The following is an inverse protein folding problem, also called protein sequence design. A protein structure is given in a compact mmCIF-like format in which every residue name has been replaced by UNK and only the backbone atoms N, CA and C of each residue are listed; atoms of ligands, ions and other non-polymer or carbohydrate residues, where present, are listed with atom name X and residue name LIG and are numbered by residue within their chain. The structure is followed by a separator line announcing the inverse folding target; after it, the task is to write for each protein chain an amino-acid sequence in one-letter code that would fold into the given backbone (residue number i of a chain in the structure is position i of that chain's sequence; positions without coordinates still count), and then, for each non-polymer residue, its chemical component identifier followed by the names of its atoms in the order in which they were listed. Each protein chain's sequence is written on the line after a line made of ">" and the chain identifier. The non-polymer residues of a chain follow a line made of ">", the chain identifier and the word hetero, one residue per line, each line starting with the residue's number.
data_IF_939626150506
#
_entry.id   IF_939626150506
#
_cell.length_a   1.000
_cell.length_b   1.000
_cell.length_c   1.000
_cell.angle_alpha   90.00
_cell.angle_beta   90.00
_cell.angle_gamma   90.00
#
_symmetry.space_group_name_H-M   'P 1'
#
loop_
_entity.id
_entity.type
_entity.pdbx_description
1 polymer ?
#
# COMPACT_ATOMS: atom_id res chain seq x y z
N UNK A 1 -21.30 11.04 6.55
CA UNK A 1 -20.67 9.94 5.68
C UNK A 1 -19.21 10.44 4.88
N UNK A 2 -19.18 11.52 4.14
CA UNK A 2 -18.07 12.76 3.30
C UNK A 2 -16.71 12.85 4.20
N UNK A 3 -17.53 13.48 5.25
CA UNK A 3 -16.45 14.40 6.22
C UNK A 3 -15.43 13.33 7.39
N UNK A 4 -16.14 12.14 7.35
CA UNK A 4 -15.43 10.80 7.75
C UNK A 4 -14.37 10.17 6.89
N UNK A 5 -14.91 10.05 5.67
CA UNK A 5 -13.95 9.54 4.78
C UNK A 5 -12.74 10.22 4.59
N UNK A 6 -13.10 11.30 4.57
CA UNK A 6 -11.50 12.65 4.37
C UNK A 6 -10.85 12.54 5.38
N UNK A 7 -11.22 12.70 6.89
CA UNK A 7 -10.35 12.35 8.28
C UNK A 7 -9.90 11.21 7.19
N UNK A 8 -10.26 10.12 7.25
CA UNK A 8 -9.07 8.67 7.32
C UNK A 8 -8.40 8.80 6.07
N UNK A 9 -8.95 9.52 4.89
CA UNK A 9 -7.65 9.62 4.08
C UNK A 9 -6.70 10.74 4.33
N UNK A 10 -7.09 11.92 4.95
CA UNK A 10 -5.85 12.80 5.47
C UNK A 10 -4.90 11.77 6.53
N UNK A 11 -5.88 10.75 7.38
CA UNK A 11 -4.44 10.26 8.32
C UNK A 11 -3.80 8.97 7.62
N UNK A 12 -4.13 8.67 6.38
CA UNK A 12 -3.30 7.49 5.87
C UNK A 12 -2.06 8.59 5.11
N UNK A 13 -2.32 9.75 4.75
CA UNK A 13 -1.40 11.01 4.08
C UNK A 13 -0.31 11.16 5.14
N UNK A 14 -0.97 11.26 5.75
CA UNK A 14 0.00 11.75 7.66
C UNK A 14 1.08 10.77 7.74
N UNK A 15 0.41 9.37 8.03
CA UNK A 15 0.95 8.12 8.77
C UNK A 15 2.35 7.84 7.66
N UNK A 16 1.89 7.85 6.26
CA UNK A 16 2.82 7.64 4.81
C UNK A 16 3.88 8.74 4.98
N UNK A 17 3.10 10.01 5.23
CA UNK A 17 4.28 11.10 5.05
C UNK A 17 5.34 10.63 6.40
N UNK A 18 5.07 10.54 7.82
CA UNK A 18 5.22 10.71 8.87
C UNK A 18 6.69 9.43 8.92
N UNK A 19 5.78 8.64 8.24
CA UNK A 19 7.38 6.82 7.61
C UNK A 19 8.04 7.55 7.02
N UNK A 20 8.17 8.28 5.59
CA UNK A 20 8.84 8.52 4.86
C UNK A 20 9.73 9.84 5.60
N UNK A 21 9.23 10.39 5.95
CA UNK A 21 10.11 11.74 7.17
C UNK A 21 11.57 11.10 7.83
N UNK A 22 10.53 9.83 8.88
CA UNK A 22 11.47 8.91 9.58
C UNK A 22 12.51 8.41 9.28
N UNK A 23 11.84 7.19 8.35
CA UNK A 23 12.88 6.74 7.14
C UNK A 23 14.05 7.48 6.55
N UNK A 24 13.84 8.51 6.33
CA UNK A 24 14.59 9.56 5.65
C UNK A 24 16.03 10.16 6.84
N UNK A 25 14.85 10.67 7.81
CA UNK A 25 15.56 10.84 9.22
C UNK A 25 17.15 9.50 9.42
N UNK A 26 16.34 8.53 9.73
CA UNK A 26 17.16 7.11 10.12
C UNK A 26 18.39 7.37 9.03
N UNK A 27 18.16 7.02 7.40
CA UNK A 27 18.84 6.48 6.56
C UNK A 27 19.71 8.27 7.01
N UNK A 28 20.12 9.36 7.05
CA UNK A 28 20.62 10.30 6.99
C UNK A 28 21.60 10.27 8.35
N UNK A 29 21.42 9.36 9.14
CA UNK A 29 21.79 9.38 10.57
C UNK A 29 22.77 8.36 10.78
N UNK A 30 22.40 6.82 9.71
CA UNK A 30 23.44 6.42 9.25
C UNK A 30 24.80 6.71 8.38
N UNK A 31 24.46 7.38 7.77
CA UNK A 31 25.39 8.09 6.68
C UNK A 31 25.29 7.46 5.17
N UNK A 32 24.91 8.74 4.43
CA UNK A 32 23.95 8.18 2.89
C UNK A 32 25.43 7.33 1.97
N UNK A 33 25.46 6.32 2.55
CA UNK A 33 26.07 5.40 1.68
C UNK A 33 25.22 5.03 0.49
N UNK A 34 25.77 4.43 -0.54
CA UNK A 34 25.10 4.27 -2.08
C UNK A 34 23.84 3.21 -1.28
N UNK A 35 24.24 1.67 -0.78
CA UNK A 35 23.38 0.72 -0.66
C UNK A 35 21.86 1.82 0.72
N UNK A 36 22.13 2.48 1.14
CA UNK A 36 21.61 3.26 2.47
C UNK A 36 20.85 4.10 0.82
N UNK A 37 21.17 4.70 0.35
CA UNK A 37 20.28 5.65 -0.54
C UNK A 37 19.37 4.98 -1.41
N UNK A 38 20.09 3.77 -2.06
CA UNK A 38 19.34 2.99 -2.20
C UNK A 38 18.29 1.82 -2.09
N UNK A 39 18.39 1.68 -0.42
CA UNK A 39 17.20 1.74 0.51
C UNK A 39 16.22 2.19 0.57
N UNK A 40 16.57 3.80 0.79
CA UNK A 40 15.73 4.56 0.85
C UNK A 40 14.86 5.13 -0.17
N UNK A 41 15.32 4.86 -1.56
CA UNK A 41 15.02 4.99 -2.74
C UNK A 41 13.62 3.77 -3.05
N UNK A 42 14.07 2.20 -2.49
CA UNK A 42 12.90 1.47 -2.85
C UNK A 42 11.90 1.45 -1.19
N UNK A 43 12.52 2.08 0.14
CA UNK A 43 11.68 2.37 1.35
C UNK A 43 10.10 3.51 0.49
N UNK A 44 11.11 4.67 -0.37
CA UNK A 44 10.34 6.10 -0.88
C UNK A 44 9.22 5.16 -1.90
N UNK A 45 9.89 4.69 -3.16
CA UNK A 45 9.42 3.88 -4.03
C UNK A 45 7.48 2.83 -3.46
N UNK A 46 7.93 2.16 -2.18
CA UNK A 46 7.02 1.69 -1.35
C UNK A 46 6.32 2.11 -1.10
N UNK A 47 6.49 3.20 -0.42
CA UNK A 47 5.53 4.11 0.55
C UNK A 47 4.82 4.66 -0.88
N UNK A 48 5.48 5.16 -2.03
CA UNK A 48 4.46 5.56 -3.19
C UNK A 48 3.40 4.74 -3.63
N UNK A 49 3.98 3.80 -3.99
CA UNK A 49 3.31 2.40 -4.52
C UNK A 49 1.94 2.18 -3.28
N UNK A 50 1.53 2.08 -2.41
CA UNK A 50 0.83 1.92 -1.00
C UNK A 50 0.30 3.12 -1.17
N UNK A 51 0.21 5.14 -0.91
CA UNK A 51 -0.22 6.00 -1.22
C UNK A 51 -1.06 5.67 -2.62
N UNK A 52 -0.63 5.35 -3.90
CA UNK A 52 -1.31 4.77 -5.31
C UNK A 52 -2.81 3.99 -5.06
N UNK A 53 -2.37 2.76 -4.36
CA UNK A 53 -3.53 1.73 -4.00
C UNK A 53 -4.45 1.86 -3.31
N UNK A 54 -4.20 3.05 -2.45
CA UNK A 54 -5.26 3.70 -1.25
C UNK A 54 -5.82 4.63 -2.02
N UNK A 55 -5.34 5.85 -2.84
CA UNK A 55 -6.24 6.97 -3.14
C UNK A 55 -6.42 6.53 -4.78
N UNK A 56 -6.53 5.41 -5.61
CA UNK A 56 -7.22 4.63 -6.40
C UNK A 56 -8.83 5.05 -6.46
N UNK A 57 -9.08 3.97 -7.34
CA UNK A 57 -10.46 3.87 -8.13
C UNK A 57 -11.43 3.88 -6.95
N UNK A 58 -10.77 2.92 -5.86
CA UNK A 58 -11.92 2.87 -4.50
C UNK A 58 -12.23 4.09 -3.49
N UNK A 59 -11.51 5.02 -3.19
CA UNK A 59 -11.85 6.06 -2.83
C UNK A 59 -12.72 7.01 -3.19
N UNK A 60 -12.62 7.15 -4.93
CA UNK A 60 -14.02 7.90 -5.53
C UNK A 60 -14.86 7.62 -5.59
N UNK A 61 -15.11 5.91 -5.74
CA UNK A 61 -16.30 5.13 -5.64
C UNK A 61 -17.09 5.05 -4.43
N UNK A 62 -15.77 5.76 -3.33
CA UNK A 62 -16.71 4.88 -1.55
C UNK A 62 -17.49 5.90 -1.52
N UNK A 63 -16.82 7.14 -1.86
CA UNK A 63 -17.58 8.43 -1.26
C UNK A 63 -19.09 8.39 -1.97
N UNK A 64 -19.42 8.32 -3.08
CA UNK A 64 -20.59 8.32 -4.19
C UNK A 64 -21.87 7.27 -3.27
N UNK A 65 -21.21 6.03 -3.42
CA UNK A 65 -21.82 4.77 -2.84
C UNK A 65 -22.48 5.36 -1.66
N UNK A 66 -21.73 5.81 -0.50
CA UNK A 66 -21.62 5.77 1.16
C UNK A 66 -22.66 7.73 1.08
N UNK A 67 -22.76 7.77 -0.05
CA UNK A 67 -24.02 8.80 -0.25
C UNK A 67 -25.47 8.44 -0.18
N UNK A 68 -25.59 7.26 -1.05
CA UNK A 68 -26.49 6.60 -1.66
C UNK A 68 -27.24 6.07 -0.66
N UNK A 69 -26.51 5.43 0.67
CA UNK A 69 -26.82 4.49 1.04
C UNK A 69 -27.74 4.15 2.73
N UNK A 70 -28.92 3.64 2.67
CA UNK A 70 -29.65 4.40 3.63
C UNK A 70 -29.30 3.73 4.99
N UNK A 71 -28.65 2.82 4.83
CA UNK A 71 -28.12 2.38 6.15
C UNK A 71 -26.64 2.87 6.49
N UNK A 72 -25.97 4.27 6.58
CA UNK A 72 -24.63 5.01 6.41
C UNK A 72 -23.91 4.78 7.60
N UNK A 73 -24.61 4.41 8.61
CA UNK A 73 -24.36 4.28 9.88
C UNK A 73 -23.41 3.21 10.02
N UNK A 74 -23.93 1.95 10.00
CA UNK A 74 -23.46 0.45 9.98
C UNK A 74 -22.35 0.62 9.22
N UNK A 75 -23.09 0.74 7.58
CA UNK A 75 -21.71 0.99 6.59
C UNK A 75 -20.50 1.66 7.06
N UNK A 76 -20.19 2.62 7.54
CA UNK A 76 -19.17 3.65 7.67
C UNK A 76 -18.88 2.91 8.89
N UNK A 77 -19.00 2.46 9.98
CA UNK A 77 -18.44 1.38 11.09
C UNK A 77 -17.99 0.73 10.57
N UNK A 78 -18.07 -0.34 9.77
CA UNK A 78 -17.98 -1.39 9.14
C UNK A 78 -16.31 -1.34 8.10
N UNK A 79 -16.53 -0.09 7.31
CA UNK A 79 -15.84 0.06 6.47
C UNK A 79 -14.30 0.89 7.38
N UNK A 80 -14.49 1.99 8.13
CA UNK A 80 -13.82 3.20 8.49
C UNK A 80 -13.28 2.61 9.93
N UNK A 81 -13.99 1.83 10.65
CA UNK A 81 -13.34 1.36 12.14
C UNK A 81 -12.65 -0.35 11.77
N UNK A 82 -13.06 -0.54 11.45
CA UNK A 82 -13.03 -2.07 11.37
C UNK A 82 -11.84 -2.84 10.49
N UNK A 83 -12.39 -2.53 9.22
CA UNK A 83 -11.70 -2.44 7.47
C UNK A 83 -10.21 -1.43 7.43
N UNK A 84 -10.01 -0.22 7.96
CA UNK A 84 -9.19 0.62 8.24
C UNK A 84 -7.70 0.16 9.10
N UNK A 85 -8.00 -0.66 10.74
CA UNK A 85 -7.18 -1.44 11.24
C UNK A 85 -5.84 -1.83 10.41
N UNK A 86 -6.68 -2.62 9.63
CA UNK A 86 -5.49 -3.70 8.68
C UNK A 86 -4.58 -3.03 7.55
N UNK A 87 -5.37 -1.49 7.34
CA UNK A 87 -4.38 -0.92 6.34
C UNK A 87 -3.50 -0.46 6.69
N UNK A 88 -3.84 0.53 8.20
CA UNK A 88 -2.91 1.32 9.20
C UNK A 88 -1.67 0.42 9.69
N UNK A 89 -2.47 -0.65 9.90
CA UNK A 89 -0.98 -1.79 10.45
C UNK A 89 -0.29 -2.36 9.93
N UNK A 90 -0.74 -2.66 8.44
CA UNK A 90 0.10 -2.75 7.58
C UNK A 90 1.13 -1.54 7.24
N UNK A 91 0.93 -0.48 6.51
CA UNK A 91 1.88 0.72 6.91
C UNK A 91 2.65 0.83 8.08
N UNK A 92 2.43 0.61 9.03
CA UNK A 92 3.48 0.50 10.71
C UNK A 92 4.59 -0.96 10.29
N UNK A 93 4.03 -1.96 9.88
CA UNK A 93 4.50 -3.28 9.61
C UNK A 93 5.58 -2.88 8.61
N UNK A 94 5.46 -2.15 7.63
CA UNK A 94 6.11 -1.80 6.81
C UNK A 94 7.26 -0.71 6.92
N UNK A 95 6.81 0.27 7.47
CA UNK A 95 7.25 1.31 8.31
C UNK A 95 8.83 0.74 9.11
N UNK A 96 8.46 -0.07 9.64
CA UNK A 96 9.69 -1.21 10.87
C UNK A 96 10.12 -1.77 9.59
N UNK A 97 9.47 -2.18 8.64
CA UNK A 97 10.58 -2.82 7.64
C UNK A 97 11.42 -2.53 6.99
N UNK A 98 11.00 -0.81 6.45
CA UNK A 98 11.95 0.14 6.45
C UNK A 98 13.29 0.04 7.12
N UNK A 99 13.15 0.81 8.66
CA UNK A 99 13.80 1.04 9.46
C UNK A 99 14.84 -0.28 9.13
N UNK A 100 14.34 -1.14 9.23
CA UNK A 100 15.16 -2.64 9.46
C UNK A 100 16.12 -2.79 8.16
N UNK A 101 15.23 -2.50 7.11
CA UNK A 101 16.27 -2.30 5.61
C UNK A 101 17.45 -1.28 5.41
N UNK A 102 17.15 -0.25 6.35
CA UNK A 102 18.44 1.25 6.11
C UNK A 102 19.47 0.37 7.03
N UNK A 103 18.93 -0.35 8.82
CA UNK A 103 19.83 -0.62 9.19
C UNK A 103 20.87 -1.64 8.60
N UNK A 104 20.60 -2.71 7.57
CA UNK A 104 21.26 -3.79 7.25
C UNK A 104 20.85 -4.24 5.85
N UNK A 105 20.70 -3.36 5.01
CA UNK A 105 20.35 -3.06 3.69
C UNK A 105 21.32 -4.99 2.57
N UNK A 106 22.36 -4.66 3.10
CA UNK A 106 23.17 -6.31 2.85
C UNK A 106 22.76 -7.22 3.19
N UNK A 107 22.47 -7.76 4.23
CA UNK A 107 22.40 -8.65 5.22
C UNK A 107 20.84 -9.50 4.71
N UNK A 108 21.02 -10.55 5.65
CA UNK A 108 19.85 -10.96 4.82
C UNK A 108 18.97 -10.75 6.52
N UNK A 109 17.05 -10.71 6.53
CA UNK A 109 16.55 -10.65 7.78
C UNK A 109 16.41 -11.54 8.16
N UNK A 110 15.82 -11.37 9.69
CA UNK A 110 15.57 -12.63 10.60
C UNK A 110 13.95 -13.07 10.22
N UNK A 111 13.26 -13.54 10.36
CA UNK A 111 12.16 -14.17 10.20
C UNK A 111 10.74 -13.35 10.54
N UNK A 112 11.25 -12.63 11.54
CA UNK A 112 10.71 -11.35 12.45
C UNK A 112 10.65 -10.25 10.95
N UNK A 113 11.47 -9.89 10.60
CA UNK A 113 11.85 -8.97 9.29
C UNK A 113 11.23 -9.21 8.07
N UNK A 114 11.43 -10.74 7.69
CA UNK A 114 10.20 -11.00 6.56
C UNK A 114 9.31 -11.07 6.95
N UNK A 115 8.75 -11.07 7.99
CA UNK A 115 7.01 -11.16 8.48
C UNK A 115 7.00 -9.15 8.03
N UNK A 116 7.59 -8.77 9.03
CA UNK A 116 7.41 -6.93 8.64
C UNK A 116 7.45 -6.91 6.60
N UNK A 117 8.39 -7.12 6.13
CA UNK A 117 8.68 -6.65 4.42
C UNK A 117 7.76 -7.66 3.85
N UNK A 118 7.54 -8.03 3.82
CA UNK A 118 6.19 -9.25 3.26
C UNK A 118 4.64 -9.21 3.68
N UNK A 119 4.75 -9.38 5.07
CA UNK A 119 3.20 -8.88 5.89
C UNK A 119 2.84 -7.92 5.90
N UNK A 120 3.48 -7.11 5.78
CA UNK A 120 3.26 -5.22 5.88
C UNK A 120 2.18 -5.26 4.46
N UNK A 121 2.76 -5.34 3.29
CA UNK A 121 2.18 -4.91 2.74
C UNK A 121 1.02 -5.94 2.10
N UNK A 122 1.07 -7.51 2.62
CA UNK A 122 0.19 -8.25 2.31
C UNK A 122 -1.15 -7.90 3.49
N UNK A 123 -1.08 -7.90 4.49
CA UNK A 123 -1.90 -6.73 5.26
C UNK A 123 -2.60 -6.04 5.02
N UNK A 124 -1.98 -5.10 4.34
CA UNK A 124 -2.77 -3.25 4.01
C UNK A 124 -3.48 -3.75 2.34
N UNK A 125 -2.72 -4.93 1.66
CA UNK A 125 -3.54 -5.20 0.48
C UNK A 125 -5.12 -5.63 1.06
N UNK A 126 -4.76 -6.80 1.74
CA UNK A 126 -6.16 -7.71 2.21
C UNK A 126 -7.03 -6.73 2.85
N UNK A 127 -6.59 -6.00 3.90
CA UNK A 127 -7.57 -4.65 4.52
C UNK A 127 -8.40 -3.99 3.48
N UNK A 128 -7.46 -3.45 2.41
CA UNK A 128 -8.28 -2.53 1.40
C UNK A 128 -9.28 -3.79 0.02
N UNK A 129 -9.04 -4.91 0.14
CA UNK A 129 -9.52 -5.70 -0.26
C UNK A 129 -10.74 -5.95 0.14
N UNK A 130 -10.76 -6.43 1.20
CA UNK A 130 -11.82 -6.24 2.16
C UNK A 130 -13.23 -5.11 1.88
N UNK A 131 -12.34 -3.84 2.44
CA UNK A 131 -12.95 -2.55 2.25
C UNK A 131 -13.91 -2.52 1.34
N UNK A 132 -13.07 -2.83 -0.55
CA UNK A 132 -13.37 -2.96 -1.38
C UNK A 132 -14.70 -3.74 -1.72
N UNK A 133 -14.58 -5.06 -1.15
CA UNK A 133 -15.61 -5.89 -1.00
C UNK A 133 -16.85 -5.52 -0.19
N UNK A 134 -16.77 -5.01 0.69
CA UNK A 134 -17.67 -4.40 2.20
C UNK A 134 -18.18 -3.47 1.04
N UNK A 135 -17.75 -2.11 0.33
CA UNK A 135 -18.18 -1.07 -0.30
C UNK A 135 -18.97 -1.37 -1.68
N UNK A 136 -18.23 -2.24 -2.32
CA UNK A 136 -18.65 -2.36 -4.03
C UNK A 136 -18.49 -3.77 -4.33
N UNK A 137 -19.25 -4.77 -3.44
CA UNK A 137 -19.74 -5.97 -3.75
C UNK A 137 -18.49 -6.89 -4.56
N UNK A 138 -17.01 -6.25 -4.44
CA UNK A 138 -16.43 -7.06 -5.82
C UNK A 138 -14.70 -7.14 -5.39
N UNK A 139 -14.22 -8.41 -5.88
CA UNK A 139 -13.20 -8.79 -5.76
C UNK A 139 -12.25 -8.16 -6.59
N UNK A 140 -11.02 -8.61 -6.10
CA UNK A 140 -9.75 -7.65 -7.38
C UNK A 140 -8.51 -8.56 -7.23
N UNK A 141 -8.61 -9.68 -8.66
CA UNK A 141 -8.06 -10.99 -8.74
C UNK A 141 -6.82 -10.63 -8.92
N UNK A 142 -6.23 -9.07 -9.10
CA UNK A 142 -4.59 -8.71 -9.20
C UNK A 142 -4.34 -8.62 -7.81
N UNK A 143 -5.02 -8.35 -6.47
CA UNK A 143 -4.54 -8.05 -5.25
C UNK A 143 -4.30 -9.29 -5.00
N UNK A 144 -4.93 -10.51 -5.10
CA UNK A 144 -4.99 -11.52 -4.70
C UNK A 144 -3.90 -12.40 -5.57
N UNK A 145 -3.56 -12.04 -6.30
CA UNK A 145 -2.01 -12.45 -7.10
C UNK A 145 -0.95 -11.36 -6.18
N UNK A 146 -1.05 -10.74 -6.43
CA UNK A 146 0.24 -9.49 -5.61
C UNK A 146 0.11 -10.30 -4.27
N UNK A 147 -0.64 -10.73 -3.34
CA UNK A 147 -0.56 -11.03 -1.97
C UNK A 147 -0.03 -12.64 -1.81
N UNK A 148 -0.23 -13.65 -2.88
CA UNK A 148 0.18 -14.85 -3.59
C UNK A 148 1.93 -14.54 -3.71
N UNK A 149 1.83 -13.24 -4.32
CA UNK A 149 3.31 -13.30 -4.63
C UNK A 149 4.22 -12.98 -3.92
N UNK A 150 3.57 -12.12 -2.79
CA UNK A 150 4.22 -11.50 -1.74
C UNK A 150 4.75 -12.69 -0.59
N UNK A 151 3.74 -13.84 -0.79
CA UNK A 151 3.95 -14.92 0.38
C UNK A 151 4.95 -15.79 -0.26
N UNK A 152 5.14 -15.67 -1.60
CA UNK A 152 6.33 -16.70 -2.40
C UNK A 152 7.62 -15.83 -1.89
N UNK A 153 7.79 -14.98 -2.09
CA UNK A 153 9.16 -13.33 -1.43
C UNK A 153 9.25 -14.40 0.02
N UNK A 154 8.11 -14.16 1.12
CA UNK A 154 8.22 -14.65 2.15
C UNK A 154 9.09 -15.82 2.27
N UNK A 155 8.75 -17.07 1.45
CA UNK A 155 9.43 -18.47 1.84
C UNK A 155 10.89 -18.36 1.37
N UNK A 156 11.10 -17.75 0.24
CA UNK A 156 12.67 -17.12 -0.13
C UNK A 156 13.39 -16.32 0.32
N UNK A 157 12.64 -15.43 1.37
CA UNK A 157 13.34 -14.54 1.96
C UNK A 157 15.07 -14.49 2.81
N UNK A 158 14.93 -15.32 3.42
CA UNK A 158 15.78 -15.91 4.17
C UNK A 158 17.07 -16.15 3.61
N UNK A 159 16.97 -16.19 2.02
CA UNK A 159 18.45 -16.33 1.03
C UNK A 159 18.66 -15.51 0.42
N UNK A 160 18.20 -14.02 0.62
CA UNK A 160 18.64 -12.45 0.19
C UNK A 160 18.61 -11.65 0.79
N UNK A 161 19.29 -10.81 0.72
CA UNK A 161 19.67 -9.48 1.20
C UNK A 161 18.18 -8.70 1.45
N UNK A 162 18.15 -8.10 2.35
CA UNK A 162 17.20 -6.96 3.06
C UNK A 162 16.83 -6.20 1.94
N UNK A 163 17.60 -5.69 0.99
CA UNK A 163 17.40 -4.59 0.14
C UNK A 163 16.93 -5.51 -1.21
N UNK A 164 16.92 -6.64 -1.54
CA UNK A 164 16.58 -7.71 -3.07
C UNK A 164 15.31 -8.18 -2.68
N UNK A 165 14.84 -8.48 -0.79
CA UNK A 165 13.51 -8.91 -0.75
C UNK A 165 12.96 -7.21 -0.79
N UNK A 166 12.68 -6.69 -0.51
CA UNK A 166 12.09 -4.97 -0.51
C UNK A 166 12.43 -4.54 -1.72
N UNK A 167 13.17 -4.59 -2.28
CA UNK A 167 13.31 -4.20 -3.99
C UNK A 167 12.02 -5.06 -4.71
N UNK A 168 12.21 -6.66 -4.53
CA UNK A 168 10.99 -7.05 -5.12
C UNK A 168 9.91 -7.02 -4.77
N UNK A 169 9.59 -6.64 -3.12
CA UNK A 169 8.14 -6.03 -2.84
C UNK A 169 7.54 -5.23 -3.29
N UNK A 170 8.37 -4.16 -3.15
CA UNK A 170 8.42 -2.98 -4.12
C UNK A 170 7.93 -2.94 -5.62
N UNK A 171 8.60 -3.90 -6.27
CA UNK A 171 7.92 -4.09 -7.60
C UNK A 171 6.82 -4.58 -7.45
N UNK A 172 6.10 -5.52 -6.67
CA UNK A 172 5.27 -5.86 -6.88
C UNK A 172 4.19 -4.73 -6.55
N UNK A 173 4.37 -4.02 -5.42
CA UNK A 173 3.12 -3.11 -5.48
C UNK A 173 2.96 -1.95 -6.21
N UNK A 174 4.44 -1.70 -7.20
CA UNK A 174 4.45 -0.63 -8.54
C UNK A 174 3.68 -1.15 -9.36
N UNK A 175 3.94 -2.81 -10.02
CA UNK A 175 3.55 -2.92 -11.01
C UNK A 175 1.82 -3.60 -10.64
N UNK A 176 1.35 -3.73 -9.48
CA UNK A 176 -0.43 -3.60 -8.93
C UNK A 176 -0.62 -2.39 -9.62
N UNK A 177 0.26 -1.33 -8.96
CA UNK A 177 -0.74 0.29 -8.69
C UNK A 177 -0.66 0.48 -10.56
N UNK A 178 0.65 0.30 -11.30
CA UNK A 178 0.13 0.36 -12.58
C UNK A 178 -0.57 -0.39 -13.10
N UNK A 179 -0.68 -1.83 -12.77
CA UNK A 179 -2.00 -2.31 -13.53
C UNK A 179 -3.64 -1.67 -13.30
N UNK A 180 -3.47 -0.83 -11.51
CA UNK A 180 -5.12 -0.01 -11.71
C UNK A 180 -5.03 0.77 -12.32
N UNK A 181 -4.00 1.66 -12.40
CA UNK A 181 -3.94 2.66 -12.93
C UNK A 181 -4.00 2.79 -14.81
N UNK A 182 -3.85 1.40 -15.16
CA UNK A 182 -3.67 1.56 -16.84
C UNK A 182 -5.85 1.61 -17.21
N UNK A 183 -6.70 0.91 -16.71
CA UNK A 183 -8.45 1.09 -16.71
C UNK A 183 -9.17 2.19 -16.26
N UNK A 184 -8.21 2.87 -15.43
CA UNK A 184 -8.86 4.21 -15.24
C UNK A 184 -8.54 5.43 -16.39
N UNK A 185 -7.48 5.36 -16.71
CA UNK A 185 -7.22 6.46 -18.60
C UNK A 185 -7.91 6.23 -19.06
N UNK A 186 -8.16 4.75 -19.60
CA UNK A 186 -9.48 4.18 -20.23
C UNK A 186 -10.38 4.68 -20.52
N UNK A 187 -10.71 4.87 -19.04
CA UNK A 187 -12.48 4.94 -19.24
C UNK A 187 -12.52 6.47 -19.36
N UNK A 188 -11.49 7.87 -18.73
CA UNK A 188 -11.42 8.71 -18.83
C UNK A 188 -11.23 9.58 -20.29
N UNK A 189 -10.86 8.81 -21.56
CA UNK A 189 -10.39 9.13 -22.71
C UNK A 189 -12.10 9.98 -23.06
N UNK A 190 -11.84 11.15 -23.46
CA UNK A 190 -13.34 11.66 -24.14
C UNK A 190 -13.27 10.74 -25.41
N UNK A 191 -14.45 10.42 -25.47
CA UNK A 191 -15.21 9.63 -26.30
C UNK A 191 -15.47 10.78 -27.34
N UNK A 192 -14.90 10.66 -28.76
CA UNK A 192 -14.48 11.11 -29.35
C UNK A 192 -16.49 11.23 -30.29
N UNK A 193 -16.44 12.76 -30.11
CA UNK A 193 -17.99 12.93 -30.59
C UNK A 193 -17.95 12.69 -31.91
N UNK A 194 -19.05 11.32 -32.77
CA UNK A 194 -18.84 11.48 -34.21
C UNK A 194 -19.13 13.03 -34.73
N UNK A 195 -18.58 13.35 -35.56
CA UNK A 195 -18.41 14.33 -36.37
C UNK A 195 -19.51 14.06 -37.46
N UNK A 196 -20.96 14.57 -37.23
CA UNK A 196 -21.96 14.70 -38.19
C UNK A 196 -21.78 15.53 -39.48
#
# INVERSE_FOLDING_TARGET
>A
GGHFAERFQAFIIIALGESIVVTGATASARGLTTEIVLALTVAFLGSGALWWLYFGEVAERSRRHLAESEDTGRLARDAYTYLHLPIVAGIIMVAVADDLLIAHPTSTLSAAGIVMTVGGPALYLAGESLFRLRMIGSVNPQRILSVTALAVLGGVGTQVPALALSGAVALVLIALSLWEYQPLRARLRPRAQPSD
#
